data_IF_260990337806
#
_entry.id   IF_260990337806
#
_cell.length_a   1.000
_cell.length_b   1.000
_cell.length_c   1.000
_cell.angle_alpha   90.00
_cell.angle_beta   90.00
_cell.angle_gamma   90.00
#
_symmetry.space_group_name_H-M   'P 1'
#
loop_
_entity.id
_entity.type
_entity.pdbx_description
1 polymer ?
#
# COMPACT_ATOMS: atom_id res chain seq x y z
N UNK A 1 7.55 10.85 -21.73
CA UNK A 1 7.54 9.92 -20.45
C UNK A 1 7.21 11.16 -19.42
N UNK A 2 7.24 12.55 -19.91
CA UNK A 2 6.67 13.42 -18.79
C UNK A 2 4.82 12.98 -18.44
N UNK A 3 4.50 12.68 -19.50
CA UNK A 3 3.11 12.98 -19.49
C UNK A 3 2.15 11.74 -18.95
N UNK A 4 3.15 10.77 -18.41
CA UNK A 4 2.90 9.63 -17.10
C UNK A 4 2.89 10.05 -15.77
N UNK A 5 4.07 11.08 -15.12
CA UNK A 5 3.93 11.02 -14.45
C UNK A 5 2.73 12.34 -13.84
N UNK A 6 2.18 12.58 -14.76
CA UNK A 6 0.78 13.88 -14.79
C UNK A 6 -0.47 13.01 -14.61
N UNK A 7 -0.16 11.97 -14.74
CA UNK A 7 -1.47 11.29 -14.72
C UNK A 7 -1.56 10.37 -13.92
N UNK A 8 -0.36 10.08 -13.25
CA UNK A 8 -0.78 9.63 -11.75
C UNK A 8 -0.80 10.64 -10.48
N UNK A 9 -0.18 11.54 -10.85
CA UNK A 9 -0.98 12.86 -9.91
C UNK A 9 -2.05 13.22 -10.09
N UNK A 10 -2.86 12.98 -11.32
CA UNK A 10 -4.04 13.36 -11.52
C UNK A 10 -5.07 11.69 -11.16
N UNK A 11 -4.90 11.07 -11.08
CA UNK A 11 -6.08 10.08 -10.82
C UNK A 11 -5.61 9.13 -9.61
N UNK A 12 -3.84 9.07 -8.91
CA UNK A 12 -3.63 8.38 -8.16
C UNK A 12 -3.35 8.90 -7.10
N UNK A 13 -3.12 8.54 -5.66
CA UNK A 13 -2.11 9.06 -4.93
C UNK A 13 -1.00 8.73 -4.18
N UNK A 14 0.27 8.87 -4.12
CA UNK A 14 1.39 9.11 -3.76
C UNK A 14 1.42 8.53 -1.70
N UNK A 15 0.82 7.62 -1.71
CA UNK A 15 1.00 7.09 -0.43
C UNK A 15 2.57 7.15 0.25
N UNK A 16 3.83 6.81 -0.42
CA UNK A 16 4.79 6.87 0.13
C UNK A 16 5.30 8.27 0.62
N UNK A 17 4.53 9.30 -0.63
CA UNK A 17 4.73 10.69 0.09
C UNK A 17 4.10 11.72 1.05
N UNK A 18 2.88 10.60 1.00
CA UNK A 18 1.93 10.85 2.15
C UNK A 18 2.74 10.20 4.21
N UNK A 19 3.53 9.10 3.84
CA UNK A 19 3.97 8.22 4.87
C UNK A 19 5.36 9.50 5.21
N UNK A 20 6.06 9.51 4.28
CA UNK A 20 7.16 10.53 4.32
C UNK A 20 6.75 12.32 4.93
N UNK A 21 5.70 12.44 4.65
CA UNK A 21 5.13 13.51 5.42
C UNK A 21 4.72 13.36 6.74
N UNK A 22 4.59 12.34 7.30
CA UNK A 22 4.06 12.12 8.33
C UNK A 22 2.14 12.33 8.33
N UNK A 23 1.71 11.95 7.10
CA UNK A 23 0.13 12.03 7.52
C UNK A 23 -0.67 11.40 7.28
N UNK A 24 -0.05 10.07 7.39
CA UNK A 24 -0.74 8.78 7.32
C UNK A 24 -0.63 8.74 8.89
N UNK A 25 -2.02 7.58 9.17
CA UNK A 25 -2.14 7.32 10.64
C UNK A 25 -1.28 5.97 10.77
N UNK A 26 -0.54 6.06 12.27
CA UNK A 26 0.59 4.81 12.41
C UNK A 26 -0.73 3.65 12.69
N UNK A 27 -0.44 2.63 11.66
CA UNK A 27 -0.74 1.45 11.93
C UNK A 27 -0.38 0.61 13.08
N UNK A 28 -0.95 0.02 13.58
CA UNK A 28 -0.87 -0.54 15.01
C UNK A 28 -1.78 -1.99 14.79
N UNK A 29 -0.96 -3.18 15.30
CA UNK A 29 -1.18 -4.01 15.20
C UNK A 29 -1.69 -5.36 13.77
N UNK A 30 -0.78 -4.72 12.89
CA UNK A 30 -0.76 -5.26 11.36
C UNK A 30 0.31 -6.02 11.21
N UNK A 31 1.50 -6.27 11.94
CA UNK A 31 2.61 -6.55 11.09
C UNK A 31 2.85 -7.88 10.37
N UNK A 32 2.07 -8.54 10.63
CA UNK A 32 1.75 -10.17 9.84
C UNK A 32 1.85 -10.11 8.78
N UNK A 33 0.19 -9.55 8.35
CA UNK A 33 0.16 -8.94 7.26
C UNK A 33 1.00 -7.87 6.43
N UNK A 34 1.64 -7.06 7.00
CA UNK A 34 2.34 -6.19 6.27
C UNK A 34 3.37 -7.34 6.39
N UNK A 35 4.09 -7.79 6.66
CA UNK A 35 5.49 -9.05 6.48
C UNK A 35 4.84 -9.44 5.23
N UNK A 36 3.82 -10.41 5.17
CA UNK A 36 3.83 -11.32 4.11
C UNK A 36 3.17 -10.49 2.78
N UNK A 37 2.74 -9.18 2.87
CA UNK A 37 2.91 -8.73 1.67
C UNK A 37 4.12 -8.33 1.50
N UNK A 38 5.28 -7.80 1.92
CA UNK A 38 6.28 -8.04 1.74
C UNK A 38 7.42 -8.87 1.18
N UNK A 39 6.70 -9.69 1.69
CA UNK A 39 7.19 -11.23 1.40
C UNK A 39 6.58 -11.65 -0.14
N UNK A 40 5.29 -11.75 -0.44
CA UNK A 40 5.03 -12.19 -1.48
C UNK A 40 5.27 -11.19 -2.53
N UNK A 41 5.69 -9.95 -2.28
CA UNK A 41 6.06 -9.04 -3.45
C UNK A 41 7.61 -9.19 -3.76
N UNK A 42 8.63 -9.92 -2.70
CA UNK A 42 9.73 -10.35 -3.21
C UNK A 42 9.54 -11.57 -4.12
N UNK A 43 8.52 -12.35 -4.33
CA UNK A 43 8.44 -13.70 -5.09
C UNK A 43 8.91 -13.17 -6.12
N UNK A 44 9.15 -14.29 -7.38
CA UNK A 44 9.33 -14.49 -8.80
C UNK A 44 8.59 -14.54 -9.36
N UNK A 45 7.64 -15.42 -8.93
CA UNK A 45 5.70 -15.46 -9.47
C UNK A 45 5.01 -15.38 -8.56
N UNK A 46 3.77 -14.43 -9.08
CA UNK A 46 2.57 -13.78 -8.69
C UNK A 46 3.37 -13.31 -7.36
N UNK A 47 3.61 -12.27 -7.54
CA UNK A 47 4.50 -11.65 -6.73
C UNK A 47 3.19 -9.84 -6.00
N UNK A 48 2.40 -10.23 -6.61
CA UNK A 48 1.32 -9.58 -6.48
C UNK A 48 0.21 -9.86 -5.49
N UNK A 49 0.05 -9.26 -3.82
CA UNK A 49 -0.81 -9.33 -2.74
C UNK A 49 -1.89 -9.14 -3.31
N UNK A 50 -2.88 -9.68 -2.82
CA UNK A 50 -4.03 -9.49 -2.55
C UNK A 50 -4.64 -9.19 -1.28
N UNK A 51 -4.88 -8.68 -0.76
CA UNK A 51 -5.70 -8.31 0.37
C UNK A 51 -7.13 -8.70 0.44
N UNK A 52 -7.90 -9.73 1.19
CA UNK A 52 -9.34 -10.06 1.20
C UNK A 52 -10.01 -9.98 2.45
N UNK A 53 -11.13 -9.50 2.47
CA UNK A 53 -11.70 -9.16 4.33
C UNK A 53 -12.91 -8.45 3.76
N UNK A 54 -14.15 -8.89 4.82
CA UNK A 54 -15.34 -7.78 4.82
C UNK A 54 -15.08 -5.91 4.78
N UNK A 55 -15.70 -5.69 4.45
CA UNK A 55 -15.33 -4.16 4.73
C UNK A 55 -15.66 -3.65 5.94
N UNK A 56 -14.54 -2.21 6.31
CA UNK A 56 -14.45 -1.91 7.55
C UNK A 56 -13.40 -2.81 8.18
N UNK A 57 -12.29 -3.70 8.29
CA UNK A 57 -11.97 -4.58 8.95
C UNK A 57 -10.06 -4.27 8.47
N UNK A 58 -10.14 -2.60 8.04
CA UNK A 58 -8.91 -1.80 7.92
C UNK A 58 -8.17 -2.39 6.51
N UNK A 59 -8.53 -2.90 5.50
CA UNK A 59 -7.83 -3.10 4.53
C UNK A 59 -7.06 -2.11 3.48
N UNK A 60 -7.24 -1.27 4.18
CA UNK A 60 -6.51 0.52 3.56
C UNK A 60 -5.70 0.69 4.47
N UNK A 61 -5.36 0.32 5.49
CA UNK A 61 -4.50 0.72 6.79
C UNK A 61 -3.08 -0.20 6.02
N UNK A 62 -3.24 -1.62 5.82
CA UNK A 62 -2.39 -2.66 5.09
C UNK A 62 -1.40 -2.06 3.97
N UNK A 63 -2.16 -0.89 3.36
CA UNK A 63 -1.57 -0.31 2.10
C UNK A 63 -0.88 1.28 2.19
N UNK A 64 -1.81 1.58 3.69
CA UNK A 64 -1.14 2.80 4.31
C UNK A 64 0.39 2.88 4.60
N UNK A 65 0.65 1.32 5.34
CA UNK A 65 1.50 1.08 6.47
C UNK A 65 2.63 -0.05 5.92
#
# INVERSE_FOLDING_TARGET
PEGKYQALEKYGNDLTELARRGKLDPVIGRDDEIRRCIQILSRRTKNNPVIIGEPGVGKTAIAEG
#
